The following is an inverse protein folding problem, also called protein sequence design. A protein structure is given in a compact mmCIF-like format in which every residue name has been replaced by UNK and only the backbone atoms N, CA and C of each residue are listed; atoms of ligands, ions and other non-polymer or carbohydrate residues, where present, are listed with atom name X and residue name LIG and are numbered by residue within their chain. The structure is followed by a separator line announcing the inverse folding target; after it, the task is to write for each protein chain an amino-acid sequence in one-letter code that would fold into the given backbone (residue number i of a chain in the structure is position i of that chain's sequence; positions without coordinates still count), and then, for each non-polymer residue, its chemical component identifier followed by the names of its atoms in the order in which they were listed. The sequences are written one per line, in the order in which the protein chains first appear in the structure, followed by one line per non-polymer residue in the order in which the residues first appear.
data_IF_665238422422
#
_entry.id   IF_665238422422
#
_cell.length_a   1.000
_cell.length_b   1.000
_cell.length_c   1.000
_cell.angle_alpha   90.00
_cell.angle_beta   90.00
_cell.angle_gamma   90.00
#
_symmetry.space_group_name_H-M   'P 1'
#
loop_
_entity.id
_entity.type
_entity.pdbx_description
1 polymer ?
#
# COMPACT_ATOMS: atom_id res chain seq x y z
N UNK A 1 -8.92 14.62 -5.29
CA UNK A 1 -7.94 14.33 -4.04
C UNK A 1 -7.94 12.86 -3.10
N UNK A 2 -7.38 11.86 -3.46
CA UNK A 2 -7.04 10.15 -3.04
C UNK A 2 -7.77 10.02 -2.03
N UNK A 3 -8.47 8.95 -1.68
CA UNK A 3 -9.17 8.60 -0.11
C UNK A 3 -7.70 8.54 0.95
N UNK A 4 -6.08 8.15 0.10
CA UNK A 4 -5.61 7.74 1.38
C UNK A 4 -4.77 9.13 1.16
N UNK A 5 -4.69 10.16 0.59
CA UNK A 5 -4.58 11.71 1.22
C UNK A 5 -4.89 12.61 1.79
N UNK A 6 -6.20 11.86 2.08
CA UNK A 6 -7.49 12.09 3.31
C UNK A 6 -6.71 11.85 4.46
N UNK A 7 -6.55 10.05 4.54
CA UNK A 7 -6.68 9.74 5.19
C UNK A 7 -4.70 9.84 6.26
N UNK A 8 -4.22 10.08 5.07
CA UNK A 8 -2.53 10.73 5.28
C UNK A 8 -2.46 11.91 6.49
N UNK A 9 -3.46 13.20 5.43
CA UNK A 9 -3.74 14.31 6.39
C UNK A 9 -4.23 13.82 7.52
N UNK A 10 -5.13 13.21 7.66
CA UNK A 10 -6.29 12.58 9.15
C UNK A 10 -5.44 12.25 10.30
N UNK A 11 -3.91 11.46 9.85
CA UNK A 11 -3.24 10.77 10.58
C UNK A 11 -2.21 11.31 11.01
N UNK A 12 -1.63 12.20 10.37
CA UNK A 12 -0.70 13.04 10.45
C UNK A 12 -0.65 14.51 11.59
N UNK A 13 -2.23 14.74 11.08
CA UNK A 13 -2.84 15.57 12.33
C UNK A 13 -2.79 15.18 13.35
N UNK A 14 -3.66 13.95 13.80
CA UNK A 14 -3.39 13.29 14.72
C UNK A 14 -2.65 12.94 15.87
N UNK A 15 -1.35 12.88 14.96
CA UNK A 15 0.14 12.62 15.60
C UNK A 15 0.61 13.77 16.18
N UNK A 16 0.69 14.51 15.13
CA UNK A 16 1.21 16.01 15.81
C UNK A 16 0.22 16.61 16.62
N UNK A 17 -0.74 16.62 16.80
CA UNK A 17 -1.71 16.97 18.24
C UNK A 17 -1.46 16.28 19.53
N UNK A 18 -0.62 14.74 19.56
CA UNK A 18 -0.46 14.02 20.57
C UNK A 18 1.10 14.18 20.80
N UNK A 19 1.64 14.30 19.77
CA UNK A 19 3.07 14.56 20.47
C UNK A 19 3.91 15.38 21.51
N UNK A 20 4.79 15.35 21.75
CA UNK A 20 5.74 16.73 22.19
C UNK A 20 6.70 17.14 21.89
N UNK A 21 7.06 17.79 22.01
CA UNK A 21 8.94 18.17 21.90
C UNK A 21 9.68 17.00 22.67
N UNK A 22 10.63 16.20 22.34
CA UNK A 22 11.73 15.15 23.00
C UNK A 22 11.33 13.93 22.76
N UNK A 23 9.70 14.05 22.12
CA UNK A 23 9.41 12.35 22.08
C UNK A 23 10.40 11.71 21.20
N UNK A 24 10.58 10.36 21.24
CA UNK A 24 11.74 9.87 20.49
C UNK A 24 11.25 8.67 19.52
N UNK A 25 12.03 8.41 18.66
CA UNK A 25 11.49 7.15 18.06
C UNK A 25 12.95 6.23 17.33
N UNK A 26 12.75 4.82 17.32
CA UNK A 26 13.83 4.28 16.57
C UNK A 26 13.53 4.10 15.24
N UNK A 27 14.76 4.20 14.65
CA UNK A 27 15.11 3.69 13.29
C UNK A 27 14.66 1.95 12.95
N UNK A 28 14.93 1.62 11.74
CA UNK A 28 14.75 0.29 11.63
C UNK A 28 16.10 -0.51 12.28
N UNK A 29 17.02 0.06 11.79
CA UNK A 29 18.33 0.28 12.56
C UNK A 29 18.60 -0.23 14.13
N UNK A 30 17.66 0.43 14.73
CA UNK A 30 17.59 0.31 16.11
C UNK A 30 18.20 1.74 16.75
N UNK A 31 18.98 2.77 16.32
CA UNK A 31 19.10 4.11 16.25
C UNK A 31 18.27 5.12 16.80
N UNK A 32 18.15 5.59 17.68
CA UNK A 32 17.57 6.67 18.60
C UNK A 32 17.45 8.13 17.69
N UNK A 33 16.30 9.05 17.37
CA UNK A 33 16.21 9.64 17.34
C UNK A 33 15.22 10.86 18.16
N UNK A 34 15.40 11.48 18.40
CA UNK A 34 14.34 12.77 19.45
C UNK A 34 13.89 14.10 18.16
N UNK A 35 12.39 13.97 18.30
CA UNK A 35 11.45 15.32 17.87
C UNK A 35 12.02 16.43 18.95
N UNK A 36 12.69 17.18 17.95
CA UNK A 36 13.46 18.71 18.82
C UNK A 36 12.19 19.32 18.81
N UNK A 37 11.74 19.77 17.70
CA UNK A 37 10.84 20.93 17.28
C UNK A 37 9.86 20.33 15.96
N UNK A 38 8.52 20.82 16.15
CA UNK A 38 7.67 20.69 15.09
C UNK A 38 6.58 22.14 15.08
N UNK A 39 6.63 22.03 13.67
CA UNK A 39 5.90 23.08 13.06
C UNK A 39 4.32 22.83 12.54
N UNK A 40 4.12 23.74 11.83
CA UNK A 40 2.97 23.41 10.53
C UNK A 40 3.77 23.40 9.54
N UNK A 41 4.23 23.20 9.23
CA UNK A 41 4.97 23.17 7.84
C UNK A 41 6.12 22.19 8.08
N UNK A 42 6.99 22.00 8.99
CA UNK A 42 8.34 21.12 9.12
C UNK A 42 8.07 20.33 10.56
N UNK A 43 9.19 18.94 10.58
CA UNK A 43 9.26 18.53 12.10
C UNK A 43 10.91 18.55 11.68
N UNK A 44 11.66 18.80 12.65
CA UNK A 44 12.77 18.49 13.03
C UNK A 44 13.37 17.86 14.15
N UNK A 45 14.48 16.69 13.29
CA UNK A 45 14.89 15.75 14.47
C UNK A 45 16.35 15.33 14.25
N UNK A 46 16.49 14.73 15.67
CA UNK A 46 18.22 14.82 16.04
C UNK A 46 18.23 13.68 16.10
N UNK A 47 19.41 12.81 15.62
CA UNK A 47 20.03 11.98 15.67
C UNK A 47 20.51 11.94 16.99
N UNK A 48 20.47 10.85 18.36
CA UNK A 48 21.25 10.42 19.33
C UNK A 48 22.77 10.66 18.90
N UNK A 49 23.61 10.01 17.62
CA UNK A 49 24.58 10.07 17.39
C UNK A 49 25.51 11.21 16.70
N UNK A 50 24.34 12.36 16.48
CA UNK A 50 25.30 13.56 15.55
C UNK A 50 24.39 14.53 16.13
N UNK A 51 25.04 15.72 16.72
CA UNK A 51 24.63 16.72 17.33
C UNK A 51 23.58 17.66 16.07
N UNK A 52 23.79 17.63 15.12
CA UNK A 52 23.36 18.34 13.93
C UNK A 52 21.50 17.90 13.38
N UNK A 53 20.72 18.90 13.51
CA UNK A 53 19.35 18.01 13.08
C UNK A 53 18.91 18.40 12.01
N UNK A 54 18.34 17.50 11.48
CA UNK A 54 17.67 17.71 10.00
C UNK A 54 15.68 17.87 10.54
N UNK A 55 15.82 18.70 9.14
CA UNK A 55 14.28 19.14 8.92
C UNK A 55 13.44 18.43 7.70
N UNK A 56 12.32 17.77 8.04
CA UNK A 56 11.85 16.98 7.05
C UNK A 56 10.13 17.89 6.89
N UNK A 57 9.80 18.33 5.86
CA UNK A 57 8.29 18.64 5.70
C UNK A 57 7.41 17.87 5.91
N UNK A 58 6.44 18.60 6.84
CA UNK A 58 5.56 17.96 6.60
C UNK A 58 4.49 17.66 5.73
N UNK A 59 4.19 18.55 4.36
CA UNK A 59 4.20 18.38 3.02
C UNK A 59 4.60 16.42 2.51
N UNK A 60 5.68 16.95 2.76
CA UNK A 60 6.61 15.44 2.09
C UNK A 60 6.61 13.78 3.03
N UNK A 61 5.90 14.49 4.47
CA UNK A 61 5.76 13.66 5.37
C UNK A 61 4.10 12.94 4.99
N UNK A 62 3.52 14.15 4.53
CA UNK A 62 1.74 13.21 4.28
C UNK A 62 1.90 12.85 3.07
N UNK A 63 2.94 12.86 1.80
CA UNK A 63 2.99 12.14 0.98
C UNK A 63 3.43 10.90 1.06
N UNK A 64 4.51 10.91 1.42
CA UNK A 64 5.27 9.49 2.15
C UNK A 64 4.21 8.40 2.74
N UNK A 65 2.91 9.14 3.94
CA UNK A 65 2.25 8.16 4.57
C UNK A 65 1.08 7.62 3.55
N UNK A 66 0.71 8.91 2.66
CA UNK A 66 -0.39 8.61 1.49
C UNK A 66 0.32 7.22 0.73
N UNK A 67 1.45 7.47 -0.21
CA UNK A 67 2.29 6.42 -0.69
C UNK A 67 1.85 5.23 0.10
N UNK A 68 2.36 5.29 1.79
CA UNK A 68 2.85 4.30 2.28
C UNK A 68 1.68 3.04 2.35
N UNK A 69 0.09 3.99 2.53
CA UNK A 69 -1.25 3.65 2.74
C UNK A 69 -1.86 2.94 1.41
N UNK A 70 -1.23 3.75 0.21
CA UNK A 70 -1.61 2.95 -1.12
C UNK A 70 -1.24 1.93 -1.41
N UNK A 71 0.06 1.80 -1.37
CA UNK A 71 0.88 0.36 -1.65
C UNK A 71 1.45 -0.47 -0.70
N UNK A 72 0.68 0.01 0.98
CA UNK A 72 1.05 -1.06 2.37
C UNK A 72 2.66 -1.39 2.51
N UNK A 73 3.37 -1.32 1.67
CA UNK A 73 4.72 -1.78 1.93
C UNK A 73 5.93 -0.88 1.16
N UNK A 74 6.70 -0.42 1.95
CA UNK A 74 7.18 0.90 1.11
C UNK A 74 8.76 0.02 1.85
N UNK A 75 9.96 0.15 0.23
CA UNK A 75 11.39 -0.19 0.91
C UNK A 75 11.94 1.02 1.34
N UNK A 76 12.99 1.50 1.83
CA UNK A 76 13.93 2.36 2.25
C UNK A 76 14.55 3.15 0.70
N UNK A 77 14.93 2.76 -0.22
CA UNK A 77 14.79 3.12 -1.81
C UNK A 77 13.87 4.33 -1.87
N UNK A 78 12.34 3.12 -1.72
CA UNK A 78 11.06 4.35 -2.44
C UNK A 78 11.06 5.18 -1.31
N UNK A 79 11.53 5.55 -0.23
CA UNK A 79 11.39 6.62 0.71
C UNK A 79 12.15 7.82 0.75
N UNK A 80 13.22 7.50 -0.25
CA UNK A 80 14.35 8.48 -0.73
C UNK A 80 13.50 9.40 -1.23
N UNK A 81 12.17 9.24 -2.29
CA UNK A 81 11.91 10.23 -3.08
C UNK A 81 11.33 11.23 -2.16
N UNK A 82 10.95 11.12 -1.22
CA UNK A 82 10.28 11.71 0.32
C UNK A 82 11.30 12.19 0.95
N UNK A 83 12.56 12.40 1.39
CA UNK A 83 13.58 12.57 1.90
C UNK A 83 14.31 12.12 1.98
N UNK A 84 15.77 12.88 1.64
CA UNK A 84 17.24 12.07 1.73
C UNK A 84 17.42 11.00 3.08
N UNK A 85 16.68 11.76 4.49
CA UNK A 85 17.06 10.64 5.92
C UNK A 85 15.63 9.83 5.37
N UNK A 86 16.29 8.95 4.89
CA UNK A 86 14.70 7.51 4.39
C UNK A 86 15.02 6.82 5.78
N UNK A 87 15.90 6.32 6.59
CA UNK A 87 16.07 5.79 7.61
C UNK A 87 15.36 6.37 8.99
N UNK A 88 15.16 7.59 9.00
CA UNK A 88 14.60 8.12 10.49
C UNK A 88 13.12 8.51 9.74
N UNK A 89 13.12 8.72 8.66
CA UNK A 89 11.65 9.36 7.40
C UNK A 89 10.98 7.60 7.79
N UNK A 90 11.60 6.80 7.97
CA UNK A 90 11.02 5.09 8.21
C UNK A 90 10.49 4.95 9.73
N UNK A 91 11.59 5.25 10.48
CA UNK A 91 10.94 5.50 12.13
C UNK A 91 10.23 6.10 12.33
N UNK A 92 9.93 7.37 12.18
CA UNK A 92 8.79 7.98 11.89
C UNK A 92 7.44 7.51 11.23
N UNK A 93 7.56 7.15 10.34
CA UNK A 93 6.14 6.66 9.74
C UNK A 93 5.67 5.55 10.57
N UNK A 94 6.90 4.79 10.94
CA UNK A 94 6.28 3.48 11.94
C UNK A 94 5.49 4.41 13.31
N UNK A 95 6.06 5.55 13.84
CA UNK A 95 5.61 6.15 14.69
C UNK A 95 4.36 6.86 14.80
N UNK A 96 4.43 7.57 13.58
CA UNK A 96 2.95 7.74 13.26
C UNK A 96 1.75 6.59 13.03
N UNK A 97 2.37 5.59 12.85
CA UNK A 97 1.66 4.38 12.11
C UNK A 97 1.71 3.09 13.69
N UNK A 98 1.65 3.91 15.12
CA UNK A 98 1.80 2.50 15.96
C UNK A 98 0.87 1.53 16.12
N UNK A 99 1.49 0.22 15.91
CA UNK A 99 0.58 -0.74 15.90
C UNK A 99 0.41 -1.11 14.84
N UNK A 100 0.31 -0.63 13.70
CA UNK A 100 -0.16 -0.84 12.48
C UNK A 100 0.77 -1.32 11.59
N UNK A 101 2.15 -0.55 11.76
CA UNK A 101 3.55 -0.62 10.88
C UNK A 101 4.41 -1.35 11.88
N UNK A 102 5.24 -2.03 10.83
CA UNK A 102 6.48 -2.83 11.23
C UNK A 102 7.28 -2.31 10.23
N UNK A 103 8.84 -2.35 10.71
CA UNK A 103 9.62 -2.04 9.82
C UNK A 103 10.46 -3.76 9.96
N UNK A 104 10.70 -4.22 8.74
CA UNK A 104 11.28 -5.23 8.62
C UNK A 104 12.57 -5.38 7.45
N UNK A 105 13.06 -6.23 7.00
CA UNK A 105 14.28 -6.62 6.54
C UNK A 105 13.45 -7.62 5.39
N UNK A 106 13.31 -7.61 3.96
CA UNK A 106 13.42 -8.90 3.13
C UNK A 106 14.37 -9.88 3.05
N UNK A 107 14.53 -10.79 2.53
CA UNK A 107 15.15 -11.73 1.93
C UNK A 107 16.64 -11.76 1.72
N UNK A 108 16.89 -10.23 0.79
CA UNK A 108 17.88 -9.74 0.25
C UNK A 108 18.51 -8.82 1.73
N UNK A 109 18.27 -8.92 2.79
CA UNK A 109 18.21 -8.01 4.21
C UNK A 109 18.14 -6.02 3.58
N UNK A 110 17.11 -6.03 2.45
CA UNK A 110 17.08 -4.88 2.56
C UNK A 110 15.67 -3.95 3.60
N UNK A 111 16.10 -2.85 4.12
CA UNK A 111 14.92 -2.26 4.88
C UNK A 111 13.53 -2.06 3.61
N UNK A 112 12.35 -2.15 4.91
CA UNK A 112 11.02 -1.85 4.35
C UNK A 112 9.90 -1.80 5.48
N UNK A 113 9.25 -0.28 5.12
CA UNK A 113 7.74 -0.46 6.50
C UNK A 113 6.84 -1.13 5.59
N UNK A 114 6.01 -1.96 6.12
CA UNK A 114 4.69 -2.57 6.06
C UNK A 114 3.86 -2.40 7.18
N UNK A 115 2.55 -1.66 6.53
CA UNK A 115 1.39 -1.72 7.41
C UNK A 115 1.00 -3.40 7.32
N UNK A 116 0.31 -3.50 8.77
CA UNK A 116 0.07 -4.48 9.34
C UNK A 116 -1.39 -4.75 8.94
N UNK A 117 -2.38 -5.31 8.23
CA UNK A 117 -3.96 -5.56 7.98
C UNK A 117 -4.11 -5.98 6.33
N UNK A 118 -5.37 -6.19 6.61
CA UNK A 118 -5.97 -6.78 4.95
C UNK A 118 -6.51 -5.50 3.88
N UNK A 119 -6.00 -5.35 2.99
CA UNK A 119 -6.45 -4.76 2.25
C UNK A 119 -8.12 -5.77 1.16
N UNK A 120 -9.06 -5.04 1.94
CA UNK A 120 -10.22 -5.20 1.09
C UNK A 120 -10.28 -4.96 -0.53
N UNK A 121 -11.01 -5.68 -1.42
CA UNK A 121 -11.07 -6.03 -2.68
C UNK A 121 -12.40 -6.99 -3.46
N UNK A 122 -12.95 -6.06 -4.23
CA UNK A 122 -13.89 -7.06 -4.96
C UNK A 122 -13.12 -8.10 -6.10
N UNK A 123 -13.57 -9.32 -5.90
CA UNK A 123 -12.88 -9.93 -6.90
C UNK A 123 -14.12 -10.58 -7.32
N UNK A 124 -14.09 -11.34 -8.34
CA UNK A 124 -15.00 -12.00 -9.49
C UNK A 124 -15.71 -10.98 -10.59
N UNK A 125 -15.17 -9.50 -10.19
CA UNK A 125 -15.31 -8.52 -11.52
C UNK A 125 -14.53 -8.96 -12.73
N UNK A 126 -14.28 -10.03 -13.33
CA UNK A 126 -14.19 -10.18 -14.85
C UNK A 126 -15.05 -10.06 -15.90
N UNK A 127 -16.48 -10.71 -15.35
CA UNK A 127 -17.45 -10.11 -16.42
C UNK A 127 -18.98 -9.50 -15.87
N UNK A 128 -18.13 -8.34 -15.35
CA UNK A 128 -19.14 -7.62 -14.15
C UNK A 128 -20.88 -7.04 -15.02
N UNK A 129 -21.89 -7.06 -15.30
CA UNK A 129 -22.74 -5.85 -15.17
C UNK A 129 -22.97 -4.66 -14.82
N UNK A 130 -23.78 -4.30 -15.36
CA UNK A 130 -23.65 -2.75 -14.73
C UNK A 130 -24.39 -2.53 -13.64
N UNK A 131 -24.93 -3.62 -13.14
CA UNK A 131 -25.57 -3.88 -12.19
C UNK A 131 -24.66 -4.26 -10.48
N UNK A 132 -24.04 -4.87 -11.42
CA UNK A 132 -22.57 -5.98 -10.49
C UNK A 132 -21.33 -4.11 -10.10
N UNK A 133 -21.10 -3.62 -11.04
CA UNK A 133 -20.39 -2.23 -10.87
C UNK A 133 -20.68 -1.15 -10.20
N UNK A 134 -21.91 -0.85 -9.95
CA UNK A 134 -23.06 -0.18 -9.79
C UNK A 134 -22.99 -0.35 -7.66
N UNK A 135 -23.66 -1.85 -7.40
CA UNK A 135 -23.22 -2.35 -6.46
C UNK A 135 -22.26 -1.76 -5.55
N UNK A 136 -20.73 -2.39 -6.47
CA UNK A 136 -19.27 -2.13 -5.60
C UNK A 136 -19.12 -0.58 -5.69
N UNK A 137 -19.22 0.05 -6.25
CA UNK A 137 -19.04 1.62 -6.56
C UNK A 137 -20.47 2.10 -5.17
N UNK A 138 -21.59 1.47 -5.13
CA UNK A 138 -22.36 2.43 -3.67
C UNK A 138 -21.38 1.82 -2.42
N UNK A 139 -20.71 0.64 -2.21
CA UNK A 139 -20.14 -0.38 -1.14
C UNK A 139 -19.07 0.59 -1.12
N UNK A 140 -18.62 1.22 -2.00
CA UNK A 140 -17.52 2.41 -1.44
C UNK A 140 -16.05 1.53 -1.76
N UNK A 141 -16.32 0.79 -2.92
CA UNK A 141 -15.08 -0.06 -3.41
C UNK A 141 -14.00 0.68 -4.13
N UNK A 142 -12.74 0.63 -3.58
CA UNK A 142 -11.24 1.05 -3.81
C UNK A 142 -10.41 0.39 -4.74
N UNK A 143 -10.69 -1.19 -4.65
CA UNK A 143 -10.01 -2.09 -5.31
C UNK A 143 -10.87 -2.92 -5.98
N UNK A 144 -10.48 -3.93 -7.39
CA UNK A 144 -10.70 -4.84 -7.72
C UNK A 144 -9.98 -5.64 -8.52
N UNK A 145 -10.11 -6.87 -8.13
CA UNK A 145 -9.40 -7.82 -8.74
C UNK A 145 -9.80 -8.35 -9.98
N UNK A 146 -9.19 -8.43 -11.08
CA UNK A 146 -9.17 -8.86 -12.10
C UNK A 146 -7.78 -9.72 -12.31
N UNK A 147 -8.31 -11.13 -13.13
CA UNK A 147 -6.76 -11.79 -13.72
C UNK A 147 -6.53 -11.10 -14.77
N UNK A 148 -4.77 -11.57 -15.28
CA UNK A 148 -4.06 -11.35 -16.34
C UNK A 148 -4.69 -11.89 -17.97
N UNK A 149 -5.34 -13.38 -17.60
CA UNK A 149 -5.67 -13.83 -18.70
C UNK A 149 -7.26 -13.18 -19.37
N UNK A 150 -8.03 -12.69 -18.21
CA UNK A 150 -9.50 -11.67 -18.79
C UNK A 150 -9.13 -10.32 -18.98
N UNK A 151 -7.87 -9.66 -19.10
CA UNK A 151 -7.51 -8.23 -18.57
C UNK A 151 -7.41 -8.96 -20.75
N UNK A 152 -6.13 -9.29 -20.78
CA UNK A 152 -5.79 -9.91 -22.05
C UNK A 152 -7.23 -9.89 -23.24
N UNK A 153 -7.80 -11.02 -22.62
CA UNK A 153 -8.77 -11.18 -23.74
C UNK A 153 -10.33 -10.44 -23.71
N UNK A 154 -10.13 -8.86 -22.95
CA UNK A 154 -10.96 -8.08 -23.26
C UNK A 154 -10.62 -7.43 -24.56
N UNK A 155 -8.60 -7.58 -24.81
CA UNK A 155 -8.63 -6.69 -26.32
C UNK A 155 -8.40 -5.13 -26.09
N UNK A 156 -9.42 -4.74 -27.51
CA UNK A 156 -9.87 -3.24 -27.54
C UNK A 156 -10.60 -2.51 -26.40
N UNK A 157 -11.63 -3.41 -25.49
CA UNK A 157 -12.36 -3.29 -24.08
C UNK A 157 -11.62 -2.92 -23.31
N UNK A 158 -10.24 -3.01 -22.71
CA UNK A 158 -9.42 -2.80 -21.88
C UNK A 158 -9.75 -1.39 -21.86
N UNK A 159 -9.30 -0.67 -22.25
CA UNK A 159 -9.12 0.85 -22.57
C UNK A 159 -10.60 1.39 -21.76
N UNK A 160 -11.54 1.20 -22.30
CA UNK A 160 -13.69 1.60 -21.43
C UNK A 160 -13.39 0.87 -19.99
N UNK A 161 -12.70 -0.31 -20.00
CA UNK A 161 -12.48 -0.78 -18.30
C UNK A 161 -11.88 0.40 -17.27
N UNK A 162 -10.82 0.27 -18.44
CA UNK A 162 -9.56 1.44 -17.19
C UNK A 162 -10.31 2.66 -17.37
N UNK A 163 -10.80 3.29 -17.97
CA UNK A 163 -11.84 4.63 -17.92
C UNK A 163 -12.47 4.62 -17.15
N UNK A 164 -13.40 3.56 -16.99
CA UNK A 164 -14.65 3.06 -16.10
C UNK A 164 -13.77 2.60 -14.74
N UNK A 165 -12.76 2.78 -14.26
CA UNK A 165 -12.46 2.50 -13.10
C UNK A 165 -11.84 3.85 -12.44
N UNK A 166 -10.86 4.18 -13.43
CA UNK A 166 -10.48 5.77 -13.29
C UNK A 166 -11.62 7.08 -12.58
N UNK A 167 -12.60 6.70 -13.50
CA UNK A 167 -13.94 7.78 -13.65
C UNK A 167 -14.44 7.35 -11.90
N UNK A 168 -14.63 5.79 -11.85
CA UNK A 168 -15.09 5.90 -10.27
C UNK A 168 -13.55 5.92 -8.88
N UNK A 169 -12.71 6.42 -9.63
CA UNK A 169 -11.37 6.02 -8.38
C UNK A 169 -11.21 4.88 -8.18
N UNK A 170 -11.70 3.67 -8.49
CA UNK A 170 -11.35 2.91 -7.95
C UNK A 170 -9.69 1.79 -8.59
N UNK A 171 -9.39 1.52 -7.95
CA UNK A 171 -7.48 0.88 -8.09
C UNK A 171 -8.02 -0.80 -8.68
N UNK A 172 -7.38 -1.26 -9.79
CA UNK A 172 -7.08 -2.41 -10.15
C UNK A 172 -6.07 -3.23 -9.37
N UNK A 173 -6.00 -4.37 -9.12
CA UNK A 173 -5.14 -5.24 -9.08
C UNK A 173 -5.25 -6.51 -9.38
N UNK A 174 -3.97 -6.57 -10.49
CA UNK A 174 -4.13 -7.76 -11.31
C UNK A 174 -3.47 -8.82 -11.05
N UNK A 175 -4.29 -9.98 -10.85
CA UNK A 175 -3.78 -11.45 -10.56
C UNK A 175 -3.13 -12.23 -11.60
N UNK A 176 -2.02 -12.94 -11.86
CA UNK A 176 -1.44 -13.71 -12.61
C UNK A 176 -2.60 -14.90 -13.31
N UNK A 177 -3.29 -15.17 -12.88
CA UNK A 177 -3.82 -16.45 -12.83
C UNK A 177 -3.59 -17.09 -12.64
N UNK A 178 -2.61 -17.63 -12.53
CA UNK A 178 -1.51 -19.17 -12.47
C UNK A 178 -2.68 -19.85 -11.64
N UNK A 179 -3.22 -20.06 -10.42
CA UNK A 179 -3.76 -20.76 -9.81
C UNK A 179 -4.84 -20.86 -10.03
N UNK A 180 -5.80 -20.20 -11.15
CA UNK A 180 -7.17 -20.99 -11.74
C UNK A 180 -6.58 -21.68 -13.14
N UNK A 181 -5.42 -21.30 -13.67
CA UNK A 181 -5.11 -22.07 -14.47
C UNK A 181 -4.98 -23.59 -14.25
N UNK A 182 -4.07 -23.54 -13.01
CA UNK A 182 -3.56 -25.14 -12.45
C UNK A 182 -4.91 -25.76 -11.75
N UNK A 183 -5.77 -25.01 -11.62
CA UNK A 183 -7.54 -25.57 -11.04
C UNK A 183 -7.99 -26.01 -12.21
N UNK A 184 -7.62 -25.21 -13.51
CA UNK A 184 -8.57 -25.80 -14.46
C UNK A 184 -7.73 -27.24 -14.94
N UNK A 185 -6.38 -27.52 -15.38
CA UNK A 185 -5.74 -28.06 -15.40
C UNK A 185 -6.12 -29.96 -14.63
N UNK A 186 -5.93 -29.24 -13.24
CA UNK A 186 -5.87 -30.56 -12.66
C UNK A 186 -8.01 -30.59 -12.72
N UNK A 187 -8.68 -29.96 -13.10
CA UNK A 187 -10.08 -30.44 -13.28
C UNK A 187 -9.97 -31.63 -14.57
N UNK A 188 -9.67 -30.62 -15.96
CA UNK A 188 -10.00 -31.32 -17.24
C UNK A 188 -9.20 -32.80 -17.01
N UNK A 189 -7.28 -32.72 -16.31
CA UNK A 189 -7.41 -33.47 -15.75
C UNK A 189 -8.10 -35.18 -15.07
N UNK A 190 -8.39 -34.57 -14.28
CA UNK A 190 -10.21 -35.11 -13.61
C UNK A 190 -10.76 -35.94 -14.49
N UNK A 191 -11.37 -34.96 -15.25
CA UNK A 191 -12.74 -35.47 -16.43
C UNK A 191 -11.94 -36.76 -17.39
N UNK A 192 -10.49 -36.69 -17.74
CA UNK A 192 -9.87 -37.68 -18.72
C UNK A 192 -9.52 -38.85 -18.37
N UNK A 193 -9.27 -39.03 -17.09
CA UNK A 193 -9.06 -39.87 -15.88
C UNK A 193 -10.02 -40.94 -15.74
N UNK A 194 -11.51 -40.02 -15.36
CA UNK A 194 -12.78 -40.97 -15.15
C UNK A 194 -13.43 -41.39 -16.66
N UNK A 195 -13.16 -40.94 -17.87
CA UNK A 195 -13.18 -41.80 -19.31
C UNK A 195 -12.37 -43.27 -19.65
N UNK A 196 -11.63 -42.67 -19.11
CA UNK A 196 -10.21 -44.30 -19.21
C UNK A 196 -10.64 -44.99 -18.03
N UNK A 197 -11.23 -44.51 -17.34
CA UNK A 197 -11.78 -46.05 -16.20
C UNK A 197 -13.57 -46.51 -16.15
N UNK A 198 -14.38 -46.38 -17.66
CA UNK A 198 -15.10 -46.59 -18.12
C UNK A 198 -15.02 -47.88 -19.05
N UNK A 199 -14.25 -48.53 -19.19
CA UNK A 199 -14.02 -49.86 -19.96
C UNK A 199 -14.35 -51.06 -19.15
#
# INVERSE_FOLDING_TARGET
MNSFDIKAKEMERRFFRKINKGTYFLTGGGKQNDIVDFSNKTVSIRSKKNKSSFSISREKLKSALSFLLKKKTATHKELEKFANFNSALMGLLRLILIDIAKISKNALGLMRITIKGVRFFFSGLDKPTNQDFEAITRNGAMFVLNTYYWLREKGTKLDEWMQKLEKNNIKLLVDSGAFSLFNAQKKGSRWLVKMSMKK
#
